data_IF_617255406887
#
_entry.id   IF_617255406887
#
_cell.length_a   1.000
_cell.length_b   1.000
_cell.length_c   1.000
_cell.angle_alpha   90.00
_cell.angle_beta   90.00
_cell.angle_gamma   90.00
#
_symmetry.space_group_name_H-M   'P 1'
#
loop_
_entity.id
_entity.type
_entity.pdbx_description
1 polymer ?
#
# COMPACT_ATOMS: atom_id res chain seq x y z
N UNK A 1 -13.58 6.92 0.95
CA UNK A 1 -12.67 6.05 0.00
C UNK A 1 -11.26 6.25 1.11
N UNK A 2 -10.82 4.91 0.80
CA UNK A 2 -9.65 4.87 2.06
C UNK A 2 -8.43 4.60 0.49
N UNK A 3 -7.37 4.85 1.09
CA UNK A 3 -6.32 4.99 -0.32
C UNK A 3 -5.63 3.66 0.21
N UNK A 4 -5.06 2.89 -0.95
CA UNK A 4 -4.34 1.53 -0.93
C UNK A 4 -3.86 1.55 -1.44
N UNK A 5 -1.98 1.92 -1.43
CA UNK A 5 -1.42 0.95 -2.52
C UNK A 5 -0.99 0.17 -2.52
N UNK A 6 -1.53 -0.04 -4.04
CA UNK A 6 -1.51 -1.49 -4.92
C UNK A 6 0.09 -1.65 -5.77
N UNK A 7 0.85 -3.11 -5.30
CA UNK A 7 1.95 -2.91 -6.12
C UNK A 7 2.31 -4.04 -7.29
N UNK A 8 1.10 -5.26 -7.34
CA UNK A 8 0.60 -5.99 -7.84
C UNK A 8 -0.51 -6.34 -8.67
N UNK A 9 -1.18 -8.02 -8.65
CA UNK A 9 -1.98 -7.54 -9.67
C UNK A 9 -3.46 -6.51 -9.35
N UNK A 10 -3.70 -5.92 -8.25
CA UNK A 10 -4.41 -4.71 -8.03
C UNK A 10 -3.95 -3.54 -8.68
N UNK A 11 -2.96 -3.48 -9.58
CA UNK A 11 -2.85 -2.34 -10.57
C UNK A 11 -3.43 -2.39 -12.08
N UNK A 12 -4.20 -3.41 -11.94
CA UNK A 12 -5.00 -3.86 -12.91
C UNK A 12 -7.01 -3.60 -12.67
N UNK A 13 -7.04 -2.39 -13.84
CA UNK A 13 -8.71 -2.20 -13.25
C UNK A 13 -10.38 -3.37 -13.99
N UNK A 14 -9.06 -4.24 -14.46
CA UNK A 14 -10.70 -5.68 -14.78
C UNK A 14 -10.47 -6.28 -14.00
N UNK A 15 -9.25 -6.66 -13.10
CA UNK A 15 -9.03 -6.81 -12.03
C UNK A 15 -9.65 -6.34 -10.44
N UNK A 16 -9.44 -5.06 -10.62
CA UNK A 16 -9.97 -4.71 -8.98
C UNK A 16 -11.64 -4.34 -9.77
N UNK A 17 -12.18 -3.79 -10.60
CA UNK A 17 -13.43 -4.29 -10.76
C UNK A 17 -14.49 -4.86 -11.25
N UNK A 18 -13.48 -6.35 -11.42
CA UNK A 18 -14.24 -8.02 -10.66
C UNK A 18 -14.49 -8.53 -9.40
N UNK A 19 -13.74 -7.42 -8.52
CA UNK A 19 -13.30 -7.34 -6.75
C UNK A 19 -14.46 -6.36 -6.27
N UNK A 20 -14.36 -5.18 -6.57
CA UNK A 20 -15.21 -3.86 -5.84
C UNK A 20 -16.05 -3.24 -7.07
N UNK A 21 -17.29 -2.87 -6.02
CA UNK A 21 -17.79 -1.90 -6.68
C UNK A 21 -17.65 -0.75 -6.79
N UNK A 22 -17.42 0.00 -5.89
CA UNK A 22 -16.68 1.28 -5.43
C UNK A 22 -15.11 1.87 -5.37
N UNK A 23 -14.59 1.93 -6.64
CA UNK A 23 -13.25 2.14 -6.17
C UNK A 23 -12.61 3.24 -7.79
N UNK A 24 -11.62 3.71 -7.65
CA UNK A 24 -10.92 4.68 -8.37
C UNK A 24 -9.46 4.55 -8.44
N UNK A 25 -8.66 4.83 -9.49
CA UNK A 25 -7.22 4.97 -9.29
C UNK A 25 -6.88 6.12 -9.15
N UNK A 26 -6.05 6.38 -8.14
CA UNK A 26 -4.84 7.66 -7.72
C UNK A 26 -4.15 7.45 -8.96
N UNK A 27 -3.25 8.58 -8.58
CA UNK A 27 -1.76 8.58 -9.05
C UNK A 27 -1.31 7.33 -9.12
N UNK A 28 0.25 7.30 -10.22
CA UNK A 28 1.26 6.36 -9.50
C UNK A 28 2.04 6.85 -8.36
N UNK A 29 2.32 5.74 -7.28
CA UNK A 29 2.98 6.31 -5.97
C UNK A 29 4.04 4.73 -5.60
N UNK A 30 5.20 5.58 -5.38
CA UNK A 30 6.12 5.25 -4.94
C UNK A 30 6.05 5.09 -3.30
N UNK A 31 6.72 3.70 -2.59
CA UNK A 31 6.75 3.36 -1.22
C UNK A 31 8.07 3.28 -1.05
N UNK A 32 8.97 4.15 -0.73
CA UNK A 32 10.14 3.83 -0.01
C UNK A 32 10.63 3.10 1.42
N UNK A 33 11.40 2.57 1.69
CA UNK A 33 11.90 1.35 2.97
C UNK A 33 10.98 0.22 2.66
N UNK A 34 10.47 0.01 1.85
CA UNK A 34 9.95 -1.30 1.23
C UNK A 34 10.52 -1.48 -0.41
N UNK A 35 10.88 -2.66 -0.17
CA UNK A 35 11.24 -2.92 -1.72
C UNK A 35 10.67 -4.75 -2.10
N UNK A 36 9.82 -4.78 -3.90
CA UNK A 36 9.70 -5.63 -3.61
C UNK A 36 9.99 -7.15 -4.57
N UNK A 37 9.53 -8.13 -3.74
CA UNK A 37 10.31 -9.52 -3.76
C UNK A 37 9.44 -10.17 -5.01
N UNK A 38 10.21 -10.55 -6.36
CA UNK A 38 9.17 -11.59 -6.96
C UNK A 38 9.34 -12.83 -6.37
N UNK A 39 8.25 -13.39 -6.52
CA UNK A 39 7.54 -14.76 -5.91
C UNK A 39 6.23 -15.54 -7.14
N UNK A 40 5.41 -16.75 -6.70
CA UNK A 40 4.53 -16.85 -7.05
C UNK A 40 3.65 -15.94 -6.80
N UNK A 41 3.70 -15.25 -5.39
CA UNK A 41 3.10 -14.00 -5.47
C UNK A 41 3.68 -13.18 -4.62
N UNK A 42 3.65 -11.97 -5.45
CA UNK A 42 5.06 -11.19 -4.89
C UNK A 42 5.07 -10.52 -3.63
N UNK A 43 5.69 -10.16 -3.03
CA UNK A 43 5.76 -9.75 -1.34
C UNK A 43 6.43 -8.25 -1.61
N UNK A 44 6.71 -7.19 -0.38
CA UNK A 44 7.59 -6.26 0.14
C UNK A 44 8.54 -6.78 1.33
N UNK A 45 9.97 -6.15 1.11
CA UNK A 45 10.79 -6.62 2.48
C UNK A 45 11.51 -5.08 2.54
N UNK A 46 11.99 -5.48 3.61
CA UNK A 46 12.39 -4.22 4.40
C UNK A 46 13.94 -3.77 3.26
N UNK A 47 13.58 -2.20 3.45
CA UNK A 47 14.72 -1.37 2.43
C UNK A 47 14.19 -1.31 1.09
N UNK A 48 15.45 -0.37 0.20
CA UNK A 48 14.88 -0.12 -0.50
C UNK A 48 13.58 0.89 -0.93
N UNK A 49 12.84 0.50 -2.24
CA UNK A 49 11.37 1.52 -2.76
C UNK A 49 10.66 0.46 -3.88
N UNK A 50 9.72 0.76 -4.09
CA UNK A 50 8.59 -0.17 -5.17
C UNK A 50 7.63 1.09 -5.45
N UNK A 51 7.75 0.63 -6.65
CA UNK A 51 6.47 1.29 -7.77
C UNK A 51 5.27 0.53 -7.44
N UNK A 52 3.92 1.60 -7.26
CA UNK A 52 2.89 0.97 -7.58
C UNK A 52 1.69 1.99 -7.75
N UNK A 53 0.18 1.77 -7.12
CA UNK A 53 -0.31 2.98 -7.66
C UNK A 53 -1.25 3.03 -6.21
N UNK A 54 -1.78 4.12 -6.46
CA UNK A 54 -2.70 4.40 -5.26
C UNK A 54 -4.54 3.96 -6.03
N UNK A 55 -5.03 3.13 -5.06
CA UNK A 55 -6.53 2.84 -5.15
C UNK A 55 -7.30 2.91 -3.93
N UNK A 56 -8.13 3.79 -4.85
CA UNK A 56 -9.21 4.32 -3.83
C UNK A 56 -10.46 3.64 -3.24
N UNK A 57 -10.75 2.70 -2.14
CA UNK A 57 -11.61 2.28 -1.89
C UNK A 57 -12.68 2.44 -0.72
N UNK A 58 -14.03 2.37 -0.11
CA UNK A 58 -14.37 2.13 1.21
C UNK A 58 -14.69 0.52 1.30
N UNK A 59 -14.04 -0.10 0.14
CA UNK A 59 -14.44 -1.55 0.54
C UNK A 59 -13.26 -2.77 1.12
N UNK A 60 -12.48 -2.28 1.93
CA UNK A 60 -10.86 -2.94 2.56
C UNK A 60 -11.54 -4.39 2.90
N UNK A 61 -12.36 -4.59 3.56
CA UNK A 61 -13.18 -6.28 3.54
C UNK A 61 -13.02 -6.81 2.98
N UNK A 62 -13.39 -6.38 1.68
CA UNK A 62 -13.08 -7.21 0.30
C UNK A 62 -12.12 -7.64 -0.24
N UNK A 63 -11.07 -6.34 0.04
CA UNK A 63 -9.42 -6.89 -0.55
C UNK A 63 -9.08 -7.43 1.04
N UNK A 64 -9.34 -7.53 1.49
CA UNK A 64 -8.63 -8.27 2.90
C UNK A 64 -8.97 -9.56 2.79
N UNK A 65 -9.88 -10.26 2.55
CA UNK A 65 -10.44 -11.06 1.90
C UNK A 65 -9.71 -12.12 0.38
N UNK A 66 -9.59 -11.11 -0.26
CA UNK A 66 -8.98 -11.54 -1.33
C UNK A 66 -7.48 -11.59 -1.34
N UNK A 67 -6.99 -10.81 -0.37
CA UNK A 67 -5.56 -10.28 -0.06
C UNK A 67 -4.78 -12.30 1.19
N UNK A 68 -6.28 -13.09 1.74
CA UNK A 68 -6.35 -13.88 2.90
C UNK A 68 -5.87 -12.96 3.98
N UNK A 69 -6.14 -12.02 4.43
CA UNK A 69 -5.68 -10.95 5.88
C UNK A 69 -5.98 -12.04 7.21
N UNK A 70 -7.56 -12.80 6.89
CA UNK A 70 -7.35 -13.30 8.43
C UNK A 70 -6.89 -14.61 8.06
N UNK A 71 -6.24 -15.20 6.90
CA UNK A 71 -5.56 -16.50 6.89
C UNK A 71 -4.04 -16.06 7.01
N UNK A 72 -3.89 -15.15 7.14
CA UNK A 72 -2.27 -14.28 7.69
C UNK A 72 -1.59 -14.49 6.84
N UNK A 73 -1.90 -14.63 5.04
CA UNK A 73 -1.07 -14.77 3.87
C UNK A 73 -0.52 -13.08 3.88
N UNK A 74 -1.39 -12.11 4.29
CA UNK A 74 -0.85 -10.61 3.76
C UNK A 74 -1.26 -9.82 5.17
N UNK A 75 -0.45 -9.07 5.35
CA UNK A 75 -0.80 -7.84 6.73
C UNK A 75 -1.12 -6.57 5.98
N UNK A 76 -2.41 -6.20 6.58
CA UNK A 76 -2.66 -4.49 6.43
C UNK A 76 -2.03 -3.70 7.40
N UNK A 77 -0.84 -2.78 7.04
CA UNK A 77 -0.52 -1.54 7.39
C UNK A 77 -0.38 -0.13 6.79
N UNK A 78 -0.50 0.30 7.72
CA UNK A 78 -0.91 1.99 7.24
C UNK A 78 0.58 2.78 6.94
N UNK A 79 1.08 3.39 6.24
CA UNK A 79 2.24 4.14 5.75
C UNK A 79 1.57 5.35 5.40
N UNK A 80 2.49 6.57 6.15
CA UNK A 80 2.21 8.15 6.19
C UNK A 80 2.63 8.34 4.39
N UNK A 81 1.49 9.64 4.44
CA UNK A 81 2.11 10.15 2.77
C UNK A 81 3.67 10.88 2.97
N UNK A 82 4.37 11.27 2.10
CA UNK A 82 5.42 11.65 2.33
C UNK A 82 5.26 13.62 2.90
N UNK A 83 5.98 13.95 3.85
CA UNK A 83 5.57 15.29 4.22
C UNK A 83 5.76 16.51 3.13
N UNK A 84 4.39 17.09 3.16
CA UNK A 84 4.20 18.15 2.02
C UNK A 84 3.48 17.54 0.76
N UNK A 85 2.86 16.54 0.29
CA UNK A 85 1.93 15.91 -0.05
C UNK A 85 0.43 16.12 0.25
N UNK A 86 -0.07 17.92 0.01
CA UNK A 86 -1.48 17.61 0.42
C UNK A 86 -1.86 17.02 -1.09
N UNK A 87 -2.91 16.35 -0.43
CA UNK A 87 -3.61 15.54 -1.44
C UNK A 87 -4.70 16.21 -2.52
N UNK A 88 -4.53 17.74 -2.27
CA UNK A 88 -5.96 18.59 -3.17
C UNK A 88 -4.63 19.66 -3.99
N UNK A 89 -4.87 18.79 -5.15
CA UNK A 89 -4.59 19.60 -6.82
C UNK A 89 -5.94 20.08 -6.54
N UNK A 90 -5.83 21.03 -6.49
CA UNK A 90 -6.41 22.59 -7.09
C UNK A 90 -7.75 23.26 -6.39
N UNK A 91 -7.29 24.55 -6.31
CA UNK A 91 -8.41 25.50 -5.97
C UNK A 91 -9.64 25.93 -5.09
N UNK A 92 -9.15 26.43 -4.29
CA UNK A 92 -9.92 27.67 -3.90
C UNK A 92 -11.65 26.46 -3.36
N UNK A 93 -11.61 26.49 -2.03
CA UNK A 93 -12.99 26.39 -1.13
C UNK A 93 -11.94 26.50 0.49
N UNK A 94 -12.64 27.19 1.32
CA UNK A 94 -12.77 26.68 2.77
C UNK A 94 -13.44 25.84 2.84
N UNK A 95 -12.88 24.62 3.49
CA UNK A 95 -13.53 23.57 4.26
C UNK A 95 -14.05 22.29 3.78
N UNK A 96 -13.13 22.01 2.74
CA UNK A 96 -13.46 20.76 2.07
C UNK A 96 -12.70 19.28 2.93
N UNK A 97 -13.37 18.60 3.92
CA UNK A 97 -12.90 17.60 4.69
C UNK A 97 -12.09 16.62 4.27
N UNK A 98 -10.74 17.01 5.08
CA UNK A 98 -9.49 16.01 5.02
C UNK A 98 -9.76 14.75 4.52
N UNK A 99 -9.52 13.85 3.49
CA UNK A 99 -10.08 13.01 3.34
C UNK A 99 -8.61 11.91 4.38
N UNK A 100 -10.02 11.16 4.98
CA UNK A 100 -9.58 10.74 6.22
C UNK A 100 -8.16 9.74 5.99
N UNK A 101 -7.19 9.91 6.68
CA UNK A 101 -5.72 9.33 6.66
C UNK A 101 -5.30 10.31 6.02
N UNK A 102 -3.90 11.05 6.52
CA UNK A 102 -2.59 11.12 6.03
C UNK A 102 -1.76 10.25 5.45
N UNK A 103 -2.05 9.01 5.14
CA UNK A 103 -1.48 7.61 4.84
C UNK A 103 -2.42 6.75 4.04
N UNK A 104 -1.77 5.64 3.32
CA UNK A 104 -2.15 5.42 2.60
C UNK A 104 -2.20 3.24 3.32
N UNK A 105 -2.89 2.86 3.34
CA UNK A 105 -2.96 1.22 3.69
C UNK A 105 -1.99 0.53 2.39
N UNK A 106 -0.67 -0.34 3.21
CA UNK A 106 -0.26 -1.50 2.36
C UNK A 106 -0.29 -2.57 2.78
N UNK A 107 -0.82 -3.47 2.06
CA UNK A 107 -0.65 -5.03 1.96
C UNK A 107 0.42 -5.98 1.78
N UNK A 108 0.69 -5.81 3.30
CA UNK A 108 2.89 -7.13 3.01
C UNK A 108 2.38 -8.53 3.26
N UNK A 109 2.76 -9.02 2.40
CA UNK A 109 2.74 -11.03 2.67
C UNK A 109 3.85 -11.51 3.84
N UNK A 110 3.51 -12.06 4.18
CA UNK A 110 4.90 -13.12 4.88
C UNK A 110 5.34 -13.79 3.99
N UNK A 111 6.76 -13.57 3.88
CA UNK A 111 7.42 -14.20 2.55
C UNK A 111 7.58 -16.19 3.33
N UNK A 112 7.53 -16.13 4.58
CA UNK A 112 7.81 -17.51 4.93
C UNK A 112 6.54 -18.35 4.71
N UNK A 113 5.34 -17.80 4.15
CA UNK A 113 4.08 -18.67 3.76
C UNK A 113 4.08 -18.25 2.63
N UNK A 114 4.44 -17.36 1.66
CA UNK A 114 4.31 -17.57 0.47
C UNK A 114 6.01 -18.37 -0.18
N UNK A 115 6.61 -18.89 0.69
CA UNK A 115 7.78 -19.58 0.00
C UNK A 115 8.50 -18.94 -0.89
N UNK A 116 9.19 -17.74 -0.26
CA UNK A 116 9.84 -16.49 -1.23
C UNK A 116 11.16 -16.56 -0.26
N UNK A 117 12.31 -17.27 -0.84
CA UNK A 117 13.44 -17.04 -0.21
C UNK A 117 13.81 -15.39 -0.44
N UNK A 118 14.07 -15.02 0.98
CA UNK A 118 13.98 -13.50 1.22
C UNK A 118 15.68 -13.18 1.70
N UNK A 119 16.29 -12.29 0.79
CA UNK A 119 17.67 -11.84 1.03
C UNK A 119 17.56 -10.82 2.19
N UNK A 120 16.37 -10.46 2.83
CA UNK A 120 16.50 -9.53 4.04
C UNK A 120 15.63 -10.04 4.71
N UNK A 121 16.05 -10.34 6.32
CA UNK A 121 14.70 -10.42 7.11
C UNK A 121 14.38 -9.42 7.92
N UNK A 122 12.90 -9.68 8.29
CA UNK A 122 12.08 -8.60 9.22
C UNK A 122 13.18 -8.54 10.50
N UNK A 123 13.47 -7.42 10.71
CA UNK A 123 13.96 -7.24 12.10
C UNK A 123 12.85 -7.35 13.01
N UNK A 124 13.42 -7.34 14.04
CA UNK A 124 12.41 -7.52 15.79
C UNK A 124 12.05 -9.13 15.61
N UNK A 125 11.53 -9.78 16.99
CA UNK A 125 11.25 -11.49 17.23
C UNK A 125 9.58 -10.60 17.17
N UNK A 126 8.59 -12.09 17.25
CA UNK A 126 7.07 -11.71 17.15
C UNK A 126 6.84 -12.27 16.05
N UNK A 127 5.36 -11.98 15.69
CA UNK A 127 4.33 -12.66 14.54
C UNK A 127 5.18 -11.53 13.73
N UNK A 128 4.78 -12.55 12.36
CA UNK A 128 4.79 -11.39 10.93
C UNK A 128 4.30 -9.73 11.15
N UNK A 129 2.98 -9.86 11.57
CA UNK A 129 2.06 -8.54 11.08
C UNK A 129 3.04 -7.46 12.24
N UNK A 130 3.02 -7.83 13.88
CA UNK A 130 3.39 -6.95 14.49
C UNK A 130 4.84 -6.26 14.14
N UNK A 131 5.85 -7.25 13.70
CA UNK A 131 7.32 -6.80 12.99
C UNK A 131 6.95 -6.01 12.12
N UNK A 132 5.84 -6.27 10.86
CA UNK A 132 6.01 -4.91 10.11
C UNK A 132 5.62 -3.80 10.03
N UNK A 133 4.04 -3.80 11.09
CA UNK A 133 3.57 -2.42 11.75
C UNK A 133 4.92 -1.49 12.92
N UNK A 134 5.82 -2.21 13.32
CA UNK A 134 6.74 -1.81 14.52
C UNK A 134 7.72 -0.98 13.41
N UNK A 135 8.22 -1.78 12.17
CA UNK A 135 8.91 -1.40 11.02
C UNK A 135 8.83 -0.29 10.55
N UNK A 136 7.46 -0.31 9.89
CA UNK A 136 6.55 0.66 8.99
C UNK A 136 6.67 2.27 10.16
N UNK A 137 6.54 1.62 11.59
CA UNK A 137 6.34 3.00 13.25
C UNK A 137 7.67 3.40 12.96
N UNK A 138 8.72 2.80 13.09
CA UNK A 138 10.05 2.97 13.29
C UNK A 138 10.92 3.73 12.39
N UNK A 139 11.01 2.89 11.36
CA UNK A 139 11.69 3.51 9.67
C UNK A 139 10.62 4.40 9.34
N UNK A 140 11.35 5.49 8.40
CA UNK A 140 10.92 6.78 7.78
C UNK A 140 10.11 5.88 6.43
N UNK A 141 9.52 5.26 6.33
CA UNK A 141 8.48 4.22 5.41
C UNK A 141 7.72 5.48 5.18
N UNK A 142 7.09 5.84 4.09
CA UNK A 142 6.53 6.89 2.91
C UNK A 142 6.44 6.49 1.83
N UNK A 143 4.84 7.10 1.39
CA UNK A 143 4.34 7.40 0.22
C UNK A 143 4.69 8.22 -0.68
N UNK A 144 5.33 7.97 -1.87
CA UNK A 144 5.57 9.06 -2.50
C UNK A 144 4.68 8.88 -3.69
N UNK A 145 3.04 10.06 -3.81
CA UNK A 145 2.44 9.71 -5.02
C UNK A 145 3.39 10.21 -6.20
N UNK A 146 3.38 9.91 -6.94
CA UNK A 146 3.79 10.32 -8.54
C UNK A 146 3.24 11.61 -8.84
N UNK A 147 3.09 12.75 -9.04
CA UNK A 147 2.30 14.00 -9.15
C UNK A 147 1.63 13.53 -10.98
N UNK A 148 0.46 13.56 -10.74
CA UNK A 148 -0.10 13.60 -11.98
C UNK A 148 0.58 14.41 -13.06
N UNK A 149 1.54 13.78 -13.84
CA UNK A 149 1.71 14.54 -15.34
C UNK A 149 0.87 14.69 -15.91
N UNK A 150 -0.11 16.02 -15.65
CA UNK A 150 -1.40 16.20 -17.04
C UNK A 150 -0.69 16.13 -17.66
N UNK A 151 -1.02 14.96 -18.92
CA UNK A 151 -0.55 15.01 -20.40
C UNK A 151 -1.29 16.22 -20.98
N UNK A 152 -0.83 16.60 -21.10
CA UNK A 152 -1.69 18.04 -22.01
C UNK A 152 -1.83 17.71 -23.48
#
# INVERSE_FOLDING_TARGET
MTDVFVYGTLTDSDRVASLLEEWSFGPGARLRGLHRVEGEYPTLLPGGSVEGRILRTDELSTLDRYEGVASGLYVRVSVPYADGWDACGDGDSAGARRGADDSAIVYVGDPARLGVEADAEWPNSGDFASRVRRFVAEERVVVHPEEKVSDA
#
